data_IF_893365717284
#
_entry.id   IF_893365717284
#
_cell.length_a   1.000
_cell.length_b   1.000
_cell.length_c   1.000
_cell.angle_alpha   90.00
_cell.angle_beta   90.00
_cell.angle_gamma   90.00
#
_symmetry.space_group_name_H-M   'P 1'
#
loop_
_entity.id
_entity.type
_entity.pdbx_description
1 polymer ?
#
# COMPACT_ATOMS: atom_id res chain seq x y z
N UNK A 1 10.20 -4.51 15.88
CA UNK A 1 9.84 -5.74 15.13
C UNK A 1 11.19 -4.93 13.82
N UNK A 2 11.48 -6.27 13.21
CA UNK A 2 12.31 -5.56 11.74
C UNK A 2 11.62 -6.06 10.93
N UNK A 3 10.56 -5.26 10.27
CA UNK A 3 9.59 -4.55 9.38
C UNK A 3 9.31 -5.72 8.11
N UNK A 4 11.20 -5.44 7.75
CA UNK A 4 11.91 -5.75 6.45
C UNK A 4 11.26 -7.27 6.70
N UNK A 5 12.37 -8.16 7.28
CA UNK A 5 12.54 -9.36 7.94
C UNK A 5 11.14 -10.31 8.02
N UNK A 6 10.50 -9.27 8.65
CA UNK A 6 8.81 -10.44 8.70
C UNK A 6 8.17 -10.00 7.34
N UNK A 7 8.18 -9.39 6.97
CA UNK A 7 7.55 -9.19 5.34
C UNK A 7 8.28 -10.31 4.34
N UNK A 8 9.23 -10.44 4.27
CA UNK A 8 10.26 -11.34 3.48
C UNK A 8 10.16 -12.59 4.26
N UNK A 9 9.58 -12.78 5.52
CA UNK A 9 9.96 -14.04 5.76
C UNK A 9 9.10 -15.56 5.06
N UNK A 10 7.74 -15.01 5.05
CA UNK A 10 6.67 -15.68 3.96
C UNK A 10 5.22 -15.01 3.66
N UNK A 11 4.68 -15.36 2.83
CA UNK A 11 3.58 -14.60 1.90
C UNK A 11 1.82 -15.56 2.53
N UNK A 12 1.73 -14.85 3.60
CA UNK A 12 0.79 -16.41 4.01
C UNK A 12 -0.52 -14.79 4.55
N UNK A 13 -1.56 -15.48 5.18
CA UNK A 13 -2.68 -14.25 5.71
C UNK A 13 -2.30 -14.38 7.20
N UNK A 14 -1.89 -15.19 7.50
CA UNK A 14 -1.24 -15.12 8.82
C UNK A 14 -0.21 -13.84 9.56
N UNK A 15 0.81 -13.88 8.55
CA UNK A 15 1.99 -12.63 8.58
C UNK A 15 1.02 -11.56 7.89
N UNK A 16 0.34 -11.67 7.17
CA UNK A 16 -0.56 -10.13 6.38
C UNK A 16 -1.15 -9.69 8.07
N UNK A 17 -2.04 -10.68 8.68
CA UNK A 17 -2.75 -10.05 9.84
C UNK A 17 -1.73 -9.76 10.91
N UNK A 18 -0.57 -10.50 11.09
CA UNK A 18 0.79 -9.88 12.05
C UNK A 18 0.97 -8.68 11.44
N UNK A 19 1.50 -8.31 10.47
CA UNK A 19 1.83 -6.73 10.23
C UNK A 19 0.78 -5.51 10.63
N UNK A 20 -0.38 -5.65 10.07
CA UNK A 20 -1.75 -5.43 10.27
C UNK A 20 -1.51 -5.06 12.08
N UNK A 21 -2.08 -5.64 12.46
CA UNK A 21 -1.80 -5.68 14.02
C UNK A 21 -0.95 -4.76 14.61
N UNK A 22 0.08 -5.24 14.03
CA UNK A 22 1.29 -4.63 14.28
C UNK A 22 1.44 -2.80 14.31
N UNK A 23 0.96 -2.58 12.74
CA UNK A 23 0.66 -1.23 12.53
C UNK A 23 -0.55 -0.59 13.11
N UNK A 24 -1.55 -1.28 13.70
CA UNK A 24 -2.87 -0.71 14.31
C UNK A 24 -3.14 0.55 13.61
N UNK A 25 -3.59 1.35 14.89
CA UNK A 25 -3.86 2.83 14.47
C UNK A 25 -2.60 3.66 14.14
N UNK A 26 -1.34 3.09 14.27
CA UNK A 26 -0.20 3.81 14.59
C UNK A 26 0.57 4.69 13.16
N UNK A 27 0.42 5.92 12.80
CA UNK A 27 0.79 6.78 11.61
C UNK A 27 1.99 6.08 11.46
N UNK A 28 3.49 6.09 12.18
CA UNK A 28 4.50 5.95 11.92
C UNK A 28 4.75 5.01 11.33
N UNK A 29 4.01 3.90 12.25
CA UNK A 29 4.52 2.24 12.08
C UNK A 29 3.73 2.39 10.33
N UNK A 30 2.68 3.39 9.99
CA UNK A 30 2.64 2.85 8.64
C UNK A 30 3.16 3.63 7.73
N UNK A 31 3.79 4.45 8.13
CA UNK A 31 4.54 4.97 7.26
C UNK A 31 5.87 4.57 6.92
N UNK A 32 6.00 3.84 7.79
CA UNK A 32 7.13 2.21 7.86
C UNK A 32 6.94 1.17 6.82
N UNK A 33 6.08 0.74 7.03
CA UNK A 33 5.15 -0.11 5.86
C UNK A 33 5.35 0.62 4.86
N UNK A 34 4.80 1.68 4.62
CA UNK A 34 4.30 2.40 3.47
C UNK A 34 5.94 2.96 2.64
N UNK A 35 6.97 3.47 3.23
CA UNK A 35 8.19 3.43 3.02
C UNK A 35 8.52 2.03 2.00
N UNK A 36 8.46 0.57 2.84
CA UNK A 36 8.78 -0.48 2.28
C UNK A 36 8.12 -1.26 0.89
N UNK A 37 6.98 -0.13 1.03
CA UNK A 37 6.39 -0.39 0.20
C UNK A 37 6.80 0.30 -1.55
N UNK A 38 6.75 1.35 -1.00
CA UNK A 38 7.49 2.25 -2.49
C UNK A 38 9.16 2.16 -2.85
N UNK A 39 9.59 1.62 -2.12
CA UNK A 39 11.29 1.87 -2.28
C UNK A 39 11.87 0.22 -1.96
N UNK A 40 11.42 -0.69 -1.09
CA UNK A 40 11.84 -2.07 -1.24
C UNK A 40 12.10 -2.58 -2.88
N UNK A 41 13.28 -3.92 -2.40
CA UNK A 41 13.42 -4.41 -3.72
C UNK A 41 11.82 -5.39 -4.12
N UNK A 42 12.08 -6.13 -5.30
CA UNK A 42 11.04 -6.82 -6.00
C UNK A 42 10.15 -7.35 -4.83
N UNK A 43 10.69 -8.19 -4.14
CA UNK A 43 9.84 -9.10 -3.35
C UNK A 43 9.19 -8.55 -2.26
N UNK A 44 10.12 -7.28 -1.41
CA UNK A 44 9.73 -6.61 -0.63
C UNK A 44 8.52 -5.72 -0.64
N UNK A 45 8.13 -5.22 -1.56
CA UNK A 45 7.08 -3.96 -1.99
C UNK A 45 6.25 -5.24 -2.27
N UNK A 46 6.23 -6.17 -3.26
CA UNK A 46 5.02 -6.61 -3.48
C UNK A 46 4.33 -7.37 -2.35
N UNK A 47 5.06 -7.97 -1.30
CA UNK A 47 4.06 -8.82 -0.10
C UNK A 47 4.17 -7.31 0.93
N UNK A 48 4.76 -6.51 0.60
CA UNK A 48 4.06 -4.95 1.38
C UNK A 48 2.61 -4.58 1.24
N UNK A 49 2.30 -4.59 -0.16
CA UNK A 49 1.06 -4.65 -0.41
C UNK A 49 0.17 -4.78 -0.31
N UNK A 50 -0.15 -6.18 0.51
CA UNK A 50 -1.17 -6.96 1.36
C UNK A 50 -1.34 -6.04 2.45
N UNK A 51 -0.60 -5.96 3.67
CA UNK A 51 -0.42 -5.71 4.85
C UNK A 51 -1.29 -3.89 4.46
N UNK A 52 -0.57 -3.08 3.46
CA UNK A 52 -0.95 -1.89 3.69
C UNK A 52 -1.87 -1.36 3.24
N UNK A 53 -2.39 -2.79 2.19
CA UNK A 53 -4.14 -1.87 2.08
C UNK A 53 -5.36 -2.07 2.83
N UNK A 54 -4.54 -3.09 3.82
CA UNK A 54 -5.91 -3.55 5.16
C UNK A 54 -5.62 -2.73 6.31
N UNK A 55 -4.32 -1.93 6.43
CA UNK A 55 -4.07 -0.83 7.01
C UNK A 55 -4.75 0.36 7.09
N UNK A 56 -4.77 0.78 5.13
CA UNK A 56 -5.79 1.80 4.65
C UNK A 56 -6.94 1.28 5.30
N UNK A 57 -7.89 0.24 4.79
CA UNK A 57 -9.06 -0.31 4.79
C UNK A 57 -9.53 0.15 5.80
N UNK A 58 -8.66 -0.50 6.88
CA UNK A 58 -9.13 -0.25 8.70
C UNK A 58 -8.83 1.09 9.37
N UNK A 59 -7.96 1.87 8.52
CA UNK A 59 -8.00 3.63 9.22
C UNK A 59 -7.45 4.46 7.82
N UNK A 60 -8.67 4.48 6.84
CA UNK A 60 -8.38 5.36 5.92
C UNK A 60 -7.64 6.64 5.80
N UNK A 61 -7.71 7.27 7.41
CA UNK A 61 -6.81 8.87 7.24
C UNK A 61 -5.34 8.43 7.48
N UNK A 62 -4.67 7.38 7.35
CA UNK A 62 -3.47 7.24 6.67
C UNK A 62 -2.80 7.51 5.32
N UNK A 63 -4.04 7.78 4.53
CA UNK A 63 -3.36 8.22 3.03
C UNK A 63 -3.56 9.67 3.03
N UNK A 64 -4.07 10.43 4.11
CA UNK A 64 -3.71 11.81 3.82
C UNK A 64 -2.58 12.54 3.54
N UNK A 65 -1.40 12.16 3.74
CA UNK A 65 -0.14 12.54 3.23
C UNK A 65 0.65 12.06 2.32
N UNK A 66 -0.10 10.60 1.88
CA UNK A 66 0.80 9.81 0.77
C UNK A 66 0.41 9.71 -0.06
N UNK A 67 -0.55 10.37 -0.56
CA UNK A 67 -1.54 9.81 -1.80
C UNK A 67 -0.24 10.16 -3.02
N UNK A 68 0.19 11.27 -3.00
CA UNK A 68 1.23 11.78 -4.15
C UNK A 68 2.07 10.69 -4.21
N UNK A 69 2.85 10.61 -3.70
CA UNK A 69 3.94 9.29 -3.48
C UNK A 69 3.40 8.02 -3.84
N UNK A 70 1.70 7.29 -3.55
CA UNK A 70 1.43 6.41 -4.10
C UNK A 70 1.00 6.89 -5.73
N UNK A 71 0.65 8.07 -6.01
CA UNK A 71 0.31 8.08 -7.27
C UNK A 71 1.78 8.01 -8.42
N UNK A 72 2.71 8.39 -7.69
CA UNK A 72 3.97 8.60 -8.56
C UNK A 72 4.19 7.05 -9.06
N UNK A 73 4.21 6.41 -7.45
CA UNK A 73 4.85 5.00 -7.84
C UNK A 73 3.97 3.99 -8.87
N UNK A 74 2.12 4.46 -8.95
CA UNK A 74 1.33 3.82 -9.97
C UNK A 74 2.00 3.99 -11.18
N UNK A 75 3.16 5.26 -11.50
CA UNK A 75 3.45 5.54 -13.06
C UNK A 75 4.48 4.60 -13.24
N UNK A 76 5.31 4.12 -12.46
CA UNK A 76 6.15 3.17 -12.68
C UNK A 76 6.19 2.00 -13.93
N UNK A 77 7.11 2.19 -14.96
CA UNK A 77 6.94 1.11 -16.03
C UNK A 77 7.19 -0.36 -14.74
N UNK A 78 6.25 -1.21 -15.80
CA UNK A 78 6.23 -2.98 -15.68
C UNK A 78 6.01 -3.05 -13.78
N UNK A 79 5.42 -2.03 -13.29
CA UNK A 79 4.61 -2.38 -12.15
C UNK A 79 4.17 -3.48 -11.59
N UNK A 80 4.21 -4.63 -10.76
CA UNK A 80 3.97 -5.70 -10.70
C UNK A 80 2.22 -5.85 -10.35
N UNK A 81 1.10 -6.91 -10.99
CA UNK A 81 0.01 -7.02 -10.23
C UNK A 81 -0.26 -6.54 -9.15
N UNK A 82 0.48 -7.39 -7.96
CA UNK A 82 0.32 -7.44 -6.53
C UNK A 82 0.24 -5.85 -6.51
N UNK A 83 0.58 -4.75 -6.85
CA UNK A 83 1.32 -3.82 -6.38
C UNK A 83 -0.31 -3.05 -7.04
N UNK A 84 -0.42 -2.89 -7.93
CA UNK A 84 -1.10 -2.68 -8.58
C UNK A 84 -2.76 -3.19 -7.96
N UNK A 85 -3.10 -4.11 -8.20
CA UNK A 85 -4.43 -4.73 -7.17
C UNK A 85 -4.68 -4.45 -5.69
N UNK A 86 -3.29 -3.91 -5.02
CA UNK A 86 -3.65 -4.19 -3.44
C UNK A 86 -3.83 -2.52 -3.60
N UNK A 87 -3.49 -1.49 -4.41
CA UNK A 87 -3.47 0.09 -4.80
C UNK A 87 -4.58 0.40 -5.13
N UNK A 88 -5.59 -0.56 -5.75
CA UNK A 88 -6.90 -0.64 -6.32
C UNK A 88 -7.94 -0.67 -5.23
N UNK A 89 -7.35 -1.54 -4.54
CA UNK A 89 -7.91 -1.98 -2.85
C UNK A 89 -8.29 -0.87 -2.46
N UNK A 90 -6.92 -0.47 -2.08
CA UNK A 90 -6.75 0.67 -0.88
C UNK A 90 -7.74 1.74 -1.43
N UNK A 91 -7.70 2.47 -2.58
CA UNK A 91 -8.21 3.04 -2.68
C UNK A 91 -9.40 3.30 -3.20
N UNK A 92 -10.48 2.28 -2.51
CA UNK A 92 -11.77 1.95 -2.40
C UNK A 92 -11.74 2.33 -1.25
N UNK A 93 -11.35 2.55 -0.11
CA UNK A 93 -11.58 2.64 0.97
C UNK A 93 -11.33 4.23 1.61
N UNK A 94 -10.91 5.10 0.78
CA UNK A 94 -10.26 6.67 0.86
C UNK A 94 -11.02 7.49 0.31
N UNK A 95 -11.50 8.49 0.80
CA UNK A 95 -12.22 9.87 0.30
C UNK A 95 -10.91 10.23 -0.44
N UNK A 96 -10.98 10.12 -2.31
CA UNK A 96 -10.32 10.75 -2.92
C UNK A 96 -10.76 11.87 -3.16
N UNK A 97 -10.17 13.07 -2.99
CA UNK A 97 -10.13 14.74 -3.47
C UNK A 97 -10.58 14.37 -4.74
N UNK A 98 -11.56 15.47 -5.03
CA UNK A 98 -12.15 15.59 -6.41
C UNK A 98 -11.14 15.76 -7.17
N UNK A 99 -9.40 16.52 -6.95
CA UNK A 99 -8.74 16.80 -8.31
C UNK A 99 -7.96 15.33 -8.24
N UNK A 100 -8.03 14.39 -7.49
CA UNK A 100 -7.73 13.28 -8.01
C UNK A 100 -8.52 12.32 -8.73
N UNK A 101 -9.43 12.57 -8.98
CA UNK A 101 -10.35 11.13 -9.39
C UNK A 101 -10.08 11.12 -10.78
N UNK A 102 -9.91 12.31 -11.30
CA UNK A 102 -9.30 12.01 -13.16
C UNK A 102 -8.95 11.06 -13.51
N UNK A 103 -7.45 10.95 -11.99
CA UNK A 103 -6.16 10.74 -12.24
C UNK A 103 -6.33 9.04 -12.10
N UNK A 104 -7.26 8.91 -11.20
CA UNK A 104 -7.76 7.67 -11.08
C UNK A 104 -8.44 6.76 -11.66
N UNK A 105 -9.20 7.37 -12.96
CA UNK A 105 -10.17 7.19 -13.96
C UNK A 105 -9.05 6.69 -15.33
N UNK A 106 -8.19 7.25 -15.59
CA UNK A 106 -6.88 6.96 -16.59
C UNK A 106 -6.42 5.46 -15.83
N UNK A 107 -5.93 5.49 -14.64
CA UNK A 107 -5.44 4.32 -14.13
C UNK A 107 -6.32 3.08 -14.23
N UNK A 108 -7.68 3.12 -14.25
CA UNK A 108 -8.37 2.15 -14.06
C UNK A 108 -8.99 1.74 -15.43
N UNK A 109 -8.73 2.07 -16.40
CA UNK A 109 -8.42 2.11 -17.87
C UNK A 109 -7.87 1.09 -18.53
N UNK A 110 -6.62 1.16 -17.38
CA UNK A 110 -5.27 0.33 -17.62
C UNK A 110 -4.56 -0.44 -17.34
N UNK A 111 -5.87 -1.93 -16.73
CA UNK A 111 -5.23 -2.63 -15.38
C UNK A 111 -5.96 -3.65 -16.34
#
# INVERSE_FOLDING_TARGET
MNLEEVILKEHSKKQCDKIVQWVGSNQEKFNELFHLFLNGEYRLTQRAAWPLSYCVIKHPGFMRNNYRELLSNLNKPNLHDSIKRNTIRLLQAVDILDNMKGWLWKFALNI
#
